data_IF_264387858256
#
_entry.id   IF_264387858256
#
_cell.length_a   1.000
_cell.length_b   1.000
_cell.length_c   1.000
_cell.angle_alpha   90.00
_cell.angle_beta   90.00
_cell.angle_gamma   90.00
#
_symmetry.space_group_name_H-M   'P 1'
#
loop_
_entity.id
_entity.type
_entity.pdbx_description
1 polymer ?
#
# COMPACT_ATOMS: atom_id res chain seq x y z
N UNK A 1 -29.27 25.30 -1.42
CA UNK A 1 -28.37 24.12 -1.07
C UNK A 1 -27.29 23.59 -2.05
N UNK A 2 -26.08 23.63 -1.45
CA UNK A 2 -24.75 24.01 -1.93
C UNK A 2 -24.96 22.57 -3.03
N UNK A 3 -24.64 22.60 -4.62
CA UNK A 3 -24.10 21.29 -5.15
C UNK A 3 -22.57 21.30 -5.00
N UNK A 4 -22.70 19.39 -4.29
CA UNK A 4 -21.72 19.47 -3.61
C UNK A 4 -20.40 18.87 -4.89
N UNK A 5 -19.54 19.72 -5.58
CA UNK A 5 -19.09 19.43 -6.61
C UNK A 5 -18.42 17.97 -6.30
N UNK A 6 -18.88 16.84 -7.00
CA UNK A 6 -17.96 15.11 -6.62
C UNK A 6 -16.99 14.78 -7.12
N UNK A 7 -16.17 16.34 -7.31
CA UNK A 7 -15.10 16.04 -8.57
C UNK A 7 -13.99 16.38 -7.21
N UNK A 8 -13.69 16.83 -6.16
CA UNK A 8 -13.06 16.73 -4.77
C UNK A 8 -12.10 16.14 -4.14
N UNK A 9 -12.47 14.54 -4.85
CA UNK A 9 -12.13 13.89 -3.71
C UNK A 9 -10.83 13.22 -4.62
N UNK A 10 -9.56 13.09 -3.89
CA UNK A 10 -8.90 11.65 -4.28
C UNK A 10 -9.27 10.49 -5.10
N UNK A 11 -8.43 10.38 -6.01
CA UNK A 11 -9.03 8.85 -6.91
C UNK A 11 -10.29 8.96 -7.61
N UNK A 12 -11.67 10.00 -7.35
CA UNK A 12 -12.63 9.99 -7.36
C UNK A 12 -13.09 9.02 -8.19
N UNK A 13 -12.76 8.30 -9.21
CA UNK A 13 -13.15 7.09 -10.05
C UNK A 13 -13.25 5.76 -9.00
N UNK A 14 -12.10 5.60 -7.66
CA UNK A 14 -12.23 4.24 -7.41
C UNK A 14 -12.44 4.46 -5.59
N UNK A 15 -12.14 6.11 -4.98
CA UNK A 15 -13.10 6.19 -4.13
C UNK A 15 -14.34 5.62 -3.39
N UNK A 16 -13.76 4.75 -2.37
CA UNK A 16 -15.00 3.86 -1.62
C UNK A 16 -15.42 2.77 -2.37
N UNK A 17 -14.69 2.79 -3.79
CA UNK A 17 -15.58 1.42 -4.67
C UNK A 17 -15.47 0.04 -3.39
N UNK A 18 -14.76 -0.05 -2.69
CA UNK A 18 -15.22 -1.24 -1.96
C UNK A 18 -16.05 -0.86 -0.56
N UNK A 19 -17.00 -1.74 -0.30
CA UNK A 19 -17.75 -1.58 0.63
C UNK A 19 -16.78 -2.35 2.00
N UNK A 20 -16.51 -2.02 3.26
CA UNK A 20 -16.22 -2.69 4.13
C UNK A 20 -17.00 -2.66 5.23
N UNK A 21 -18.21 -2.10 5.56
CA UNK A 21 -19.21 -1.92 6.35
C UNK A 21 -19.62 -3.48 6.88
N UNK A 22 -20.19 -4.16 5.84
CA UNK A 22 -20.57 -5.58 6.32
C UNK A 22 -19.73 -6.36 6.52
N UNK A 23 -18.16 -6.25 6.29
CA UNK A 23 -17.35 -7.27 6.57
C UNK A 23 -16.81 -7.14 8.04
N UNK A 24 -16.71 -7.90 8.87
CA UNK A 24 -16.08 -8.15 10.62
C UNK A 24 -15.04 -9.12 10.64
N UNK A 25 -14.28 -8.19 11.54
CA UNK A 25 -12.95 -9.27 12.09
C UNK A 25 -12.24 -9.25 10.62
N UNK A 26 -11.42 -10.22 10.67
CA UNK A 26 -10.28 -10.25 10.02
C UNK A 26 -10.83 -10.13 8.25
N UNK A 27 -11.91 -9.95 7.85
CA UNK A 27 -12.57 -10.32 6.75
C UNK A 27 -12.57 -8.77 5.96
N UNK A 28 -12.68 -7.94 6.80
CA UNK A 28 -12.60 -6.57 6.82
C UNK A 28 -11.10 -6.12 6.44
N UNK A 29 -10.36 -6.70 7.10
CA UNK A 29 -8.62 -6.75 7.10
C UNK A 29 -8.31 -6.63 5.17
N UNK A 30 -8.56 -8.42 4.93
CA UNK A 30 -8.56 -8.20 3.97
C UNK A 30 -8.63 -7.55 2.75
N UNK A 31 -10.01 -6.70 3.02
CA UNK A 31 -10.51 -5.17 2.10
C UNK A 31 -9.05 -4.73 2.31
N UNK A 32 -8.51 -4.63 2.93
CA UNK A 32 -7.18 -3.33 2.38
C UNK A 32 -5.51 -3.96 2.12
N UNK A 33 -5.83 -5.08 1.66
CA UNK A 33 -4.47 -6.12 1.33
C UNK A 33 -4.10 -5.29 -0.28
N UNK A 34 -4.98 -5.10 -0.67
CA UNK A 34 -4.92 -5.14 -2.22
C UNK A 34 -4.48 -4.00 -1.90
N UNK A 35 -4.50 -2.49 -1.76
CA UNK A 35 -3.84 -1.33 -1.81
C UNK A 35 -2.94 -1.26 -1.36
N UNK A 36 -2.60 -2.30 -0.14
CA UNK A 36 -1.46 -2.25 0.75
C UNK A 36 -0.30 -2.89 -0.28
N UNK A 37 -0.50 -4.15 -0.78
CA UNK A 37 -0.06 -4.58 -1.89
C UNK A 37 0.88 -3.85 -2.87
N UNK A 38 0.08 -3.28 -3.37
CA UNK A 38 0.08 -2.16 -4.54
C UNK A 38 1.22 -1.88 -4.02
N UNK A 39 0.78 -0.66 -2.49
CA UNK A 39 2.32 0.18 -2.13
C UNK A 39 3.57 -0.63 -2.03
N UNK A 40 3.30 -2.00 -1.15
CA UNK A 40 4.62 -2.81 -1.05
C UNK A 40 5.62 -3.34 -1.87
N UNK A 41 4.98 -3.37 -2.94
CA UNK A 41 5.50 -3.56 -4.50
C UNK A 41 6.39 -2.63 -5.07
N UNK A 42 6.33 -1.54 -4.64
CA UNK A 42 6.69 -0.68 -5.18
C UNK A 42 8.07 -0.53 -3.75
N UNK A 43 8.43 -0.97 -2.86
CA UNK A 43 9.43 -0.95 -1.88
C UNK A 43 10.59 -2.11 -1.97
N UNK A 44 9.58 -2.84 -3.10
CA UNK A 44 10.55 -4.16 -3.52
C UNK A 44 11.17 -4.12 -4.99
N UNK A 45 11.43 -2.69 -5.25
CA UNK A 45 12.51 -2.46 -6.67
C UNK A 45 14.03 -2.86 -6.62
N UNK A 46 13.93 -3.55 -7.69
CA UNK A 46 15.27 -3.67 -7.92
C UNK A 46 16.60 -2.39 -7.97
N UNK A 47 15.96 -1.10 -7.56
CA UNK A 47 17.28 -0.25 -7.54
C UNK A 47 17.66 0.00 -6.06
N UNK A 48 17.08 -0.85 -4.82
CA UNK A 48 17.75 -1.13 -3.38
C UNK A 48 18.46 -2.45 -3.31
N UNK A 49 18.30 -3.17 -4.38
CA UNK A 49 18.89 -4.77 -4.16
C UNK A 49 20.75 -4.65 -4.15
N UNK A 50 21.37 -3.77 -4.86
CA UNK A 50 22.43 -3.60 -5.08
C UNK A 50 23.03 -3.33 -3.80
N UNK A 51 22.39 -2.05 -2.90
CA UNK A 51 22.78 -1.80 -1.98
C UNK A 51 23.16 -2.88 -0.68
N UNK A 52 21.52 -3.80 -0.53
CA UNK A 52 21.61 -4.37 0.34
C UNK A 52 22.47 -5.58 0.18
N UNK A 53 22.89 -6.05 -0.96
CA UNK A 53 23.40 -7.02 -1.28
C UNK A 53 25.00 -6.71 -1.06
N UNK A 54 25.56 -5.45 -1.09
CA UNK A 54 26.78 -4.78 -1.19
C UNK A 54 27.50 -4.53 0.51
N UNK A 55 25.99 -4.23 1.38
CA UNK A 55 25.84 -4.09 2.72
C UNK A 55 26.01 -5.34 3.26
N UNK A 56 25.43 -6.63 2.94
CA UNK A 56 25.04 -7.40 3.44
C UNK A 56 26.59 -8.46 3.47
N UNK A 57 27.45 -8.06 1.90
CA UNK A 57 28.73 -8.83 1.98
C UNK A 57 29.96 -7.99 2.78
N UNK A 58 29.69 -6.67 3.24
CA UNK A 58 30.71 -5.88 4.11
C UNK A 58 30.25 -6.45 5.78
N UNK A 59 29.32 -6.48 6.34
CA UNK A 59 28.66 -6.09 7.18
C UNK A 59 27.62 -7.56 8.00
N UNK A 60 27.56 -8.01 7.06
CA UNK A 60 26.97 -9.68 7.29
C UNK A 60 25.15 -9.12 7.57
N UNK A 61 25.06 -9.64 8.98
CA UNK A 61 23.78 -9.40 9.70
C UNK A 61 23.68 -8.48 10.51
N UNK A 62 24.37 -7.21 10.63
CA UNK A 62 24.75 -6.33 11.24
C UNK A 62 23.55 -5.29 11.20
N UNK A 63 22.64 -5.29 9.83
CA UNK A 63 21.76 -4.36 9.28
C UNK A 63 20.53 -4.76 9.88
N UNK A 64 20.22 -5.45 10.44
CA UNK A 64 18.98 -6.30 10.65
C UNK A 64 18.37 -5.61 11.76
#
# INVERSE_FOLDING_TARGET
MANKDKHSDSLSEVYNSVDTSKRTGWKRILSFLGPAYLVSVGYMDPGNWATDIAGGSKFGYQLI
#
